data_IF_779411630644
#
_entry.id   IF_779411630644
#
_cell.length_a   1.000
_cell.length_b   1.000
_cell.length_c   1.000
_cell.angle_alpha   90.00
_cell.angle_beta   90.00
_cell.angle_gamma   90.00
#
_symmetry.space_group_name_H-M   'P 1'
#
loop_
_entity.id
_entity.type
_entity.pdbx_description
1 polymer ?
#
# COMPACT_ATOMS: atom_id res chain seq x y z
N UNK A 1 21.96 -21.26 -30.78
CA UNK A 1 21.72 -19.78 -29.57
C UNK A 1 20.32 -19.64 -29.92
N UNK A 2 19.16 -20.04 -29.26
CA UNK A 2 17.83 -19.61 -29.37
C UNK A 2 17.20 -18.16 -28.26
N UNK A 3 17.28 -17.23 -29.29
CA UNK A 3 16.96 -15.75 -28.97
C UNK A 3 15.46 -16.33 -28.17
N UNK A 4 15.43 -16.23 -26.92
CA UNK A 4 14.40 -16.36 -26.14
C UNK A 4 13.91 -15.05 -26.34
N UNK A 5 13.02 -14.66 -27.08
CA UNK A 5 11.76 -13.50 -27.49
C UNK A 5 11.38 -13.23 -25.79
N UNK A 6 12.00 -11.87 -25.00
CA UNK A 6 11.70 -11.59 -24.07
C UNK A 6 10.57 -11.14 -23.80
N UNK A 7 9.29 -11.51 -23.54
CA UNK A 7 7.86 -11.20 -23.54
C UNK A 7 7.81 -9.81 -22.63
N UNK A 8 7.85 -8.21 -23.52
CA UNK A 8 8.05 -7.72 -22.51
C UNK A 8 6.62 -7.44 -21.89
N UNK A 9 6.23 -7.78 -20.40
CA UNK A 9 5.08 -7.94 -20.01
C UNK A 9 4.87 -6.14 -19.49
N UNK A 10 4.63 -5.51 -20.47
CA UNK A 10 4.05 -4.28 -20.13
C UNK A 10 2.91 -4.82 -19.18
N UNK A 11 2.92 -4.29 -18.08
CA UNK A 11 2.08 -4.42 -17.12
C UNK A 11 0.89 -3.05 -17.06
N UNK A 12 -0.47 -3.66 -17.19
CA UNK A 12 -1.52 -2.57 -17.95
C UNK A 12 -1.40 -2.07 -17.02
N UNK A 13 -1.85 -0.23 -17.81
CA UNK A 13 -1.83 0.94 -16.85
C UNK A 13 -2.99 1.00 -16.14
N UNK A 14 -2.84 0.41 -14.75
CA UNK A 14 -4.04 0.59 -13.70
C UNK A 14 -4.25 -0.54 -12.71
N UNK A 15 -3.02 -1.72 -12.93
CA UNK A 15 -2.62 -2.75 -12.03
C UNK A 15 -1.65 -2.07 -11.44
N UNK A 16 -1.94 -1.44 -10.93
CA UNK A 16 -1.13 -1.09 -9.59
C UNK A 16 -0.80 -2.64 -8.59
N UNK A 17 0.29 -3.25 -8.78
CA UNK A 17 0.95 -4.56 -8.30
C UNK A 17 0.40 -4.28 -6.77
N UNK A 18 0.31 -5.64 -6.06
CA UNK A 18 -0.16 -5.53 -4.35
C UNK A 18 1.16 -4.89 -3.41
N UNK A 19 2.24 -5.12 -4.12
CA UNK A 19 3.62 -4.65 -4.01
C UNK A 19 4.10 -3.17 -3.74
N UNK A 20 3.32 -2.35 -4.82
CA UNK A 20 4.02 -0.88 -4.96
C UNK A 20 2.66 -0.12 -4.01
N UNK A 21 1.32 -0.86 -4.27
CA UNK A 21 0.49 0.12 -2.98
C UNK A 21 0.96 0.00 -1.67
N UNK A 22 1.69 -1.80 -1.44
CA UNK A 22 2.13 -1.47 0.00
C UNK A 22 3.36 -0.62 -0.09
N UNK A 23 4.05 -0.71 -0.77
CA UNK A 23 5.31 0.16 -0.59
C UNK A 23 4.71 1.79 -0.58
N UNK A 24 3.91 1.99 -1.46
CA UNK A 24 3.40 3.38 -1.35
C UNK A 24 2.64 4.30 -0.36
N UNK A 25 2.24 2.95 0.34
CA UNK A 25 0.83 3.25 1.79
C UNK A 25 2.53 3.21 2.97
N UNK A 26 3.49 2.14 3.23
CA UNK A 26 4.33 2.52 3.68
C UNK A 26 5.18 3.73 3.47
N UNK A 27 5.38 4.12 2.60
CA UNK A 27 5.54 5.86 2.49
C UNK A 27 4.63 6.53 3.08
N UNK A 28 4.00 6.75 2.83
CA UNK A 28 2.70 7.63 3.14
C UNK A 28 2.80 7.90 4.63
N UNK A 29 2.32 6.41 5.07
CA UNK A 29 2.57 6.36 6.71
C UNK A 29 3.28 7.25 7.31
N UNK A 30 4.47 6.86 7.14
CA UNK A 30 6.04 7.60 7.51
C UNK A 30 6.24 8.79 6.98
N UNK A 31 6.01 9.08 5.87
CA UNK A 31 6.37 10.75 6.01
C UNK A 31 5.20 11.90 6.94
N UNK A 32 4.28 11.34 7.72
CA UNK A 32 3.51 12.14 8.31
C UNK A 32 4.19 12.13 10.17
N UNK A 33 4.15 13.53 10.40
CA UNK A 33 4.49 13.68 11.94
C UNK A 33 2.98 13.27 13.20
N UNK A 34 2.09 12.85 12.39
CA UNK A 34 0.79 12.08 13.33
C UNK A 34 0.65 10.59 12.56
N UNK A 35 0.01 10.09 13.46
CA UNK A 35 -1.05 8.73 13.31
C UNK A 35 -1.24 9.48 12.03
N UNK A 36 -2.15 8.16 11.40
CA UNK A 36 -2.88 8.27 10.41
C UNK A 36 -4.26 7.87 10.59
N UNK A 37 -5.50 8.81 10.71
CA UNK A 37 -6.88 8.05 10.95
C UNK A 37 -6.94 7.90 9.98
N UNK A 38 -8.55 6.48 10.23
CA UNK A 38 -9.61 5.35 9.53
C UNK A 38 -9.83 6.53 8.08
N UNK A 39 -10.09 7.62 8.42
CA UNK A 39 -11.14 8.61 7.39
C UNK A 39 -9.80 8.76 6.25
N UNK A 40 -8.53 9.14 6.53
CA UNK A 40 -7.27 9.74 5.66
C UNK A 40 -7.16 8.59 4.94
N UNK A 41 -6.96 7.48 5.25
CA UNK A 41 -6.86 6.54 4.49
C UNK A 41 -8.05 6.32 3.85
N UNK A 42 -9.39 6.40 3.66
CA UNK A 42 -10.84 6.59 2.77
C UNK A 42 -10.60 6.94 2.38
N UNK A 43 -10.22 8.51 1.99
CA UNK A 43 -9.92 9.56 1.26
C UNK A 43 -8.98 9.18 0.58
N UNK A 44 -7.97 9.06 0.64
CA UNK A 44 -6.30 9.11 0.13
C UNK A 44 -6.34 7.74 -1.13
N UNK A 45 -6.54 6.45 -0.69
CA UNK A 45 -6.98 5.25 -1.06
C UNK A 45 -7.99 4.26 -1.40
N UNK A 46 -9.23 5.26 -1.49
CA UNK A 46 -10.46 4.42 -1.88
C UNK A 46 -11.08 3.78 -1.01
N UNK A 47 -10.20 3.14 -0.37
CA UNK A 47 -10.52 1.99 1.04
C UNK A 47 -12.30 2.27 1.65
N UNK A 48 -12.82 0.63 1.77
CA UNK A 48 -13.33 0.84 2.63
C UNK A 48 -12.98 0.96 4.43
N UNK A 49 -14.27 1.02 4.86
CA UNK A 49 -13.32 1.25 6.89
C UNK A 49 -13.56 0.27 6.92
N UNK A 50 -13.64 -1.18 6.52
CA UNK A 50 -13.10 -2.22 7.03
C UNK A 50 -11.50 -2.37 6.77
N UNK A 51 -11.18 -2.35 5.43
CA UNK A 51 -9.78 -2.05 4.61
C UNK A 51 -9.36 -1.44 5.39
N UNK A 52 -9.49 0.04 5.78
CA UNK A 52 -8.43 0.64 6.20
C UNK A 52 -7.94 0.82 8.19
N UNK A 53 -8.84 -0.32 8.94
CA UNK A 53 -8.85 -0.83 10.16
C UNK A 53 -7.65 -1.85 10.00
N UNK A 54 -7.95 -2.80 8.97
CA UNK A 54 -7.09 -3.72 9.32
C UNK A 54 -5.47 -3.29 8.64
N UNK A 55 -5.55 -2.40 7.74
CA UNK A 55 -4.04 -1.66 7.90
C UNK A 55 -3.45 -1.03 8.51
N UNK A 56 -4.33 -0.19 9.31
CA UNK A 56 -3.89 0.42 10.44
C UNK A 56 -3.42 -0.26 11.24
N UNK A 57 -3.85 -1.41 11.92
CA UNK A 57 -3.61 -2.68 12.64
C UNK A 57 -2.63 -3.22 12.58
N UNK A 58 -2.12 -3.57 11.11
CA UNK A 58 -1.06 -4.03 10.62
C UNK A 58 0.59 -3.22 10.99
N UNK A 59 -0.32 -1.88 10.40
CA UNK A 59 1.10 -1.49 10.48
C UNK A 59 1.63 -0.42 12.17
N UNK A 60 0.58 -0.33 12.89
CA UNK A 60 0.79 -0.14 14.21
C UNK A 60 1.65 -1.23 15.38
N UNK A 61 1.23 -2.37 14.52
CA UNK A 61 2.22 -3.92 14.94
C UNK A 61 3.05 -4.04 14.54
N UNK A 62 3.65 -3.57 13.88
CA UNK A 62 5.30 -3.81 13.03
C UNK A 62 6.09 -2.44 13.46
N UNK A 63 4.98 -1.14 14.01
CA UNK A 63 5.85 0.31 14.50
C UNK A 63 5.86 0.25 15.82
N UNK A 64 5.45 -0.08 16.59
CA UNK A 64 5.55 -0.11 17.86
C UNK A 64 3.45 0.62 18.58
N UNK A 65 2.78 0.67 18.15
CA UNK A 65 1.77 1.39 18.15
C UNK A 65 1.32 0.33 19.77
N UNK A 66 1.09 1.19 20.49
CA UNK A 66 0.78 0.20 21.88
C UNK A 66 -0.73 -0.11 21.71
N UNK A 67 -1.11 -1.15 21.86
CA UNK A 67 -2.43 -2.07 21.57
C UNK A 67 -3.43 -1.60 22.44
#
# INVERSE_FOLDING_TARGET
MSTQKQRSYRAAPGMQSNLEFALRFAQWMQARRRQAAISDMMERWGMSRATAYRYKAIYDSVNGGDA
#
